data_IF_470043893023
#
_entry.id   IF_470043893023
#
_cell.length_a   1.000
_cell.length_b   1.000
_cell.length_c   1.000
_cell.angle_alpha   90.00
_cell.angle_beta   90.00
_cell.angle_gamma   90.00
#
_symmetry.space_group_name_H-M   'P 1'
#
loop_
_entity.id
_entity.type
_entity.pdbx_description
1 polymer ?
#
# COMPACT_ATOMS: atom_id res chain seq x y z
N UNK A 1 -4.24 -37.80 -22.86
CA UNK A 1 -2.81 -38.30 -22.63
C UNK A 1 -1.32 -37.76 -23.27
N UNK A 2 -1.68 -36.68 -23.84
CA UNK A 2 -0.43 -36.01 -24.45
C UNK A 2 -0.52 -34.59 -24.44
N UNK A 3 -0.06 -34.02 -23.01
CA UNK A 3 1.03 -32.51 -23.28
C UNK A 3 1.65 -31.99 -22.34
N UNK A 4 2.62 -33.20 -22.36
CA UNK A 4 3.66 -32.59 -21.30
C UNK A 4 5.18 -32.19 -21.98
N UNK A 5 5.39 -31.95 -23.14
CA UNK A 5 6.85 -31.95 -23.49
C UNK A 5 7.13 -30.84 -25.17
N UNK A 6 6.65 -29.82 -24.47
CA UNK A 6 7.01 -29.00 -25.33
C UNK A 6 7.77 -27.34 -24.42
N UNK A 7 8.14 -27.35 -23.41
CA UNK A 7 8.50 -26.45 -22.66
C UNK A 7 9.90 -26.28 -22.32
N UNK A 8 10.53 -27.46 -22.74
CA UNK A 8 12.11 -27.37 -22.33
C UNK A 8 13.58 -27.21 -23.47
N UNK A 9 12.77 -26.40 -24.54
CA UNK A 9 13.79 -25.83 -25.50
C UNK A 9 13.86 -24.25 -25.26
N UNK A 10 12.60 -23.82 -24.77
CA UNK A 10 12.67 -22.31 -24.58
C UNK A 10 13.80 -21.34 -23.72
N UNK A 11 14.09 -22.08 -22.44
CA UNK A 11 14.45 -21.67 -21.49
C UNK A 11 16.15 -21.05 -21.26
N UNK A 12 16.65 -21.56 -22.14
CA UNK A 12 18.34 -21.14 -22.65
C UNK A 12 18.18 -20.01 -23.11
N UNK A 13 17.81 -19.65 -24.58
CA UNK A 13 17.83 -18.49 -25.06
C UNK A 13 16.67 -17.14 -24.02
N UNK A 14 16.00 -17.63 -23.45
CA UNK A 14 15.13 -16.57 -22.37
C UNK A 14 16.02 -15.96 -21.53
N UNK A 15 17.06 -17.14 -21.58
CA UNK A 15 17.85 -16.32 -20.09
C UNK A 15 18.72 -15.07 -20.15
N UNK A 16 19.21 -14.74 -21.64
CA UNK A 16 20.64 -13.50 -22.05
C UNK A 16 19.14 -12.23 -22.47
N UNK A 17 18.46 -12.71 -22.98
CA UNK A 17 17.10 -11.37 -23.50
C UNK A 17 16.42 -11.06 -21.85
N UNK A 18 16.37 -11.77 -21.11
CA UNK A 18 15.73 -11.16 -20.00
C UNK A 18 16.98 -10.34 -19.11
N UNK A 19 17.96 -10.89 -19.19
CA UNK A 19 18.65 -10.03 -18.40
C UNK A 19 19.09 -8.83 -19.25
N UNK A 20 19.43 -8.59 -20.30
CA UNK A 20 19.12 -7.82 -21.20
C UNK A 20 18.26 -6.00 -20.71
N UNK A 21 17.12 -6.75 -21.17
CA UNK A 21 15.42 -6.27 -20.94
C UNK A 21 15.28 -5.57 -19.74
N UNK A 22 16.10 -7.06 -18.48
CA UNK A 22 15.81 -6.28 -17.49
C UNK A 22 16.99 -4.59 -16.88
N UNK A 23 18.10 -5.02 -17.53
CA UNK A 23 18.54 -3.76 -17.49
C UNK A 23 18.37 -2.83 -18.37
N UNK A 24 17.94 -2.30 -19.86
CA UNK A 24 16.93 -1.53 -20.00
C UNK A 24 15.60 -0.70 -19.44
N UNK A 25 14.80 -1.85 -19.14
CA UNK A 25 14.10 -1.28 -18.28
C UNK A 25 14.27 -0.79 -16.91
N UNK A 26 15.16 -1.02 -16.08
CA UNK A 26 16.03 -0.12 -14.77
C UNK A 26 16.16 1.22 -15.34
N UNK A 27 16.84 1.20 -16.01
CA UNK A 27 17.58 2.68 -17.37
C UNK A 27 16.63 3.42 -17.48
N UNK A 28 15.50 3.20 -18.11
CA UNK A 28 14.29 3.62 -18.40
C UNK A 28 13.40 4.19 -17.31
N UNK A 29 13.35 3.39 -16.16
CA UNK A 29 12.70 3.76 -14.90
C UNK A 29 14.09 4.75 -14.15
N UNK A 30 14.75 4.52 -13.90
CA UNK A 30 15.71 5.71 -13.48
C UNK A 30 15.64 7.41 -14.16
N UNK A 31 15.28 7.45 -15.59
CA UNK A 31 15.13 8.31 -16.45
C UNK A 31 13.59 9.31 -15.64
N UNK A 32 12.78 8.19 -15.09
CA UNK A 32 11.32 8.96 -14.84
C UNK A 32 11.44 9.86 -13.59
N UNK A 33 10.77 10.89 -13.38
CA UNK A 33 10.49 11.38 -11.49
C UNK A 33 9.23 10.69 -11.51
N UNK A 34 9.40 9.59 -10.82
CA UNK A 34 8.74 8.88 -9.78
C UNK A 34 8.17 9.37 -8.24
N UNK A 35 7.30 9.09 -7.85
CA UNK A 35 7.18 9.80 -6.62
C UNK A 35 6.93 8.34 -5.68
N UNK A 36 8.25 8.26 -4.70
CA UNK A 36 8.57 6.99 -4.47
C UNK A 36 7.58 7.16 -2.52
N UNK A 37 7.73 8.13 -2.56
CA UNK A 37 6.28 8.77 -0.91
C UNK A 37 5.18 8.09 -1.30
N UNK A 38 4.41 8.18 -2.46
CA UNK A 38 3.62 7.65 -2.37
C UNK A 38 3.29 6.47 -2.44
N UNK A 39 4.21 5.75 -3.52
CA UNK A 39 4.17 4.26 -3.41
C UNK A 39 4.71 3.96 -2.32
N UNK A 40 5.53 3.97 -1.64
CA UNK A 40 5.88 3.75 0.03
C UNK A 40 4.30 3.52 0.97
N UNK A 41 3.24 4.34 0.75
CA UNK A 41 1.82 4.77 1.29
C UNK A 41 1.43 3.69 1.12
N UNK A 42 1.37 3.23 -0.66
CA UNK A 42 0.77 1.92 -0.92
C UNK A 42 1.16 1.27 -0.89
N UNK A 43 2.59 0.66 -0.35
CA UNK A 43 3.13 -0.60 -0.33
C UNK A 43 2.78 -0.96 1.81
N UNK A 44 3.46 -0.02 2.37
CA UNK A 44 2.46 0.32 3.72
C UNK A 44 1.33 -0.77 3.85
N UNK A 45 0.17 0.33 2.82
CA UNK A 45 -0.83 -0.28 3.21
C UNK A 45 -1.24 -2.01 2.49
N UNK A 46 -1.40 -1.87 1.53
CA UNK A 46 -1.85 -2.74 0.48
C UNK A 46 -0.95 -3.72 -0.82
N UNK A 47 0.51 -2.73 -0.53
CA UNK A 47 1.19 -3.59 -1.12
C UNK A 47 2.04 -4.86 -0.68
N UNK A 48 2.41 -5.87 -1.16
CA UNK A 48 3.47 -7.32 -0.55
C UNK A 48 4.48 -7.22 -1.27
N UNK A 49 5.87 -7.17 -0.62
CA UNK A 49 6.69 -8.30 -0.18
C UNK A 49 7.12 -9.61 -0.62
N UNK A 50 7.15 -10.29 -1.12
CA UNK A 50 6.97 -11.79 -1.10
C UNK A 50 8.36 -12.01 -1.89
N UNK A 51 8.77 -13.35 -0.37
CA UNK A 51 10.54 -14.04 -0.67
C UNK A 51 9.85 -15.31 -1.04
N UNK A 52 10.67 -16.18 -1.29
CA UNK A 52 10.54 -17.33 -1.40
C UNK A 52 11.73 -18.01 -1.69
N UNK A 53 12.80 -18.96 -0.82
CA UNK A 53 13.92 -19.85 -0.98
C UNK A 53 13.46 -20.78 -1.44
N UNK A 54 13.42 -21.53 -2.18
CA UNK A 54 13.79 -23.03 -2.45
C UNK A 54 14.65 -23.27 -2.66
N UNK A 55 14.92 -24.84 -2.46
CA UNK A 55 16.38 -25.30 -2.98
C UNK A 55 16.59 -25.24 -4.26
N UNK A 56 16.24 -24.84 -5.26
CA UNK A 56 16.28 -24.46 -6.99
C UNK A 56 16.46 -22.85 -7.30
N UNK A 57 15.90 -22.22 -6.64
CA UNK A 57 16.00 -20.71 -6.73
C UNK A 57 14.97 -19.70 -5.83
N UNK A 58 15.75 -18.63 -5.34
CA UNK A 58 15.30 -17.09 -4.90
C UNK A 58 14.65 -16.68 -5.31
N UNK A 59 12.94 -16.46 -5.10
CA UNK A 59 12.24 -15.51 -5.76
C UNK A 59 11.83 -14.70 -4.96
N UNK A 60 12.05 -13.57 -5.65
CA UNK A 60 11.59 -12.15 -5.11
C UNK A 60 10.44 -11.47 -5.46
N UNK A 61 9.05 -11.26 -5.57
CA UNK A 61 8.20 -10.58 -6.03
C UNK A 61 7.68 -9.53 -5.84
N UNK A 62 7.34 -8.15 -6.16
CA UNK A 62 6.51 -7.15 -5.65
C UNK A 62 5.13 -7.61 -6.49
N UNK A 63 4.71 -7.36 -5.38
CA UNK A 63 2.99 -7.03 -6.04
C UNK A 63 2.35 -5.65 -5.23
N UNK A 64 1.30 -5.45 -6.37
CA UNK A 64 0.47 -4.32 -5.83
C UNK A 64 -1.14 -4.81 -5.94
N UNK A 65 -1.77 -5.18 -4.96
CA UNK A 65 -3.33 -5.91 -5.12
C UNK A 65 -4.44 -5.17 -4.58
N UNK A 66 -5.59 -4.34 -5.49
CA UNK A 66 -6.33 -4.27 -4.96
C UNK A 66 -7.50 -4.52 -5.69
N UNK A 67 -9.18 -3.91 -4.76
CA UNK A 67 -10.18 -4.01 -5.79
C UNK A 67 -10.54 -2.71 -6.07
N UNK A 68 -9.64 -1.76 -6.08
CA UNK A 68 -9.95 -0.62 -6.60
C UNK A 68 -8.70 -0.76 -7.77
N UNK A 69 -9.69 -0.37 -9.08
CA UNK A 69 -8.59 -0.63 -10.29
C UNK A 69 -7.24 0.73 -10.10
N UNK A 70 -7.96 1.39 -10.22
CA UNK A 70 -7.06 3.38 -10.12
C UNK A 70 -5.43 3.59 -9.81
N UNK A 71 -5.57 3.00 -8.52
CA UNK A 71 -4.21 2.80 -7.59
C UNK A 71 -3.04 1.55 -8.98
N UNK A 72 -3.61 0.40 -9.21
CA UNK A 72 -2.86 -0.96 -9.91
C UNK A 72 -2.71 -0.46 -11.06
N UNK A 73 -3.72 -0.01 -11.76
CA UNK A 73 -3.69 0.77 -13.16
C UNK A 73 -2.34 1.83 -13.20
N UNK A 74 -2.16 2.93 -12.58
CA UNK A 74 -1.49 4.12 -12.12
C UNK A 74 -0.20 3.17 -11.78
N UNK A 75 -0.23 2.25 -11.17
CA UNK A 75 1.29 1.30 -11.06
C UNK A 75 1.78 0.69 -11.99
N UNK A 76 0.93 -0.11 -12.87
CA UNK A 76 1.15 -0.74 -13.91
C UNK A 76 1.25 0.36 -14.75
N UNK A 77 1.41 1.35 -15.40
CA UNK A 77 1.53 2.11 -16.07
C UNK A 77 2.85 2.83 -16.24
N UNK A 78 3.05 3.07 -14.77
CA UNK A 78 4.47 3.80 -14.27
C UNK A 78 5.38 2.94 -14.44
N UNK A 79 5.61 1.64 -13.69
CA UNK A 79 6.56 0.65 -13.82
C UNK A 79 5.93 -0.08 -14.86
N UNK A 80 6.07 -0.44 -16.28
CA UNK A 80 5.50 -0.66 -17.30
C UNK A 80 5.46 -2.63 -16.95
N UNK A 81 4.56 -2.54 -16.42
CA UNK A 81 4.10 -3.97 -15.86
C UNK A 81 2.56 -4.59 -16.16
N UNK A 82 2.65 -5.84 -16.21
CA UNK A 82 1.49 -5.98 -16.58
C UNK A 82 -0.34 -5.53 -15.32
N UNK A 83 -1.24 -5.36 -16.04
CA UNK A 83 -2.59 -5.08 -15.42
C UNK A 83 -3.25 -6.90 -15.09
N UNK A 84 -3.56 -7.21 -14.47
CA UNK A 84 -4.03 -8.43 -14.49
C UNK A 84 -5.13 -8.37 -13.43
N UNK A 85 -6.76 -8.87 -13.74
CA UNK A 85 -7.88 -8.50 -13.29
C UNK A 85 -8.10 -10.06 -12.79
N UNK A 86 -8.36 -10.85 -11.24
CA UNK A 86 -8.87 -11.82 -10.93
C UNK A 86 -9.98 -11.65 -9.99
N UNK A 87 -11.08 -13.02 -10.58
CA UNK A 87 -11.99 -12.92 -9.35
C UNK A 87 -11.71 -14.28 -8.82
N UNK A 88 -12.04 -14.27 -7.42
CA UNK A 88 -12.17 -15.42 -6.59
C UNK A 88 -12.81 -16.10 -5.65
N UNK A 89 -13.40 -16.73 -5.44
CA UNK A 89 -14.48 -16.72 -4.34
C UNK A 89 -13.80 -17.21 -2.90
N UNK A 90 -14.02 -16.37 -1.72
CA UNK A 90 -13.39 -15.71 -0.47
C UNK A 90 -15.15 -16.68 0.24
N UNK A 91 -14.06 -16.82 1.28
CA UNK A 91 -15.17 -16.94 2.57
C UNK A 91 -15.19 -16.25 3.78
N UNK A 92 -15.04 -14.83 3.85
CA UNK A 92 -14.83 -14.32 5.15
C UNK A 92 -15.56 -14.59 5.76
N UNK A 93 -15.35 -14.49 7.58
CA UNK A 93 -16.11 -14.40 8.37
C UNK A 93 -17.29 -12.83 8.36
N UNK A 94 -18.33 -13.21 8.85
CA UNK A 94 -19.80 -12.23 8.89
C UNK A 94 -19.55 -11.65 9.99
N UNK A 95 -20.35 -10.43 10.70
CA UNK A 95 -20.01 -10.27 12.30
C UNK A 95 -20.15 -10.72 12.90
N UNK A 96 -21.29 -12.14 12.13
CA UNK A 96 -21.81 -12.82 13.17
C UNK A 96 -21.73 -14.13 13.58
N UNK A 97 -19.86 -14.14 13.11
CA UNK A 97 -18.80 -15.43 12.90
C UNK A 97 -19.24 -16.80 11.87
N UNK A 98 -20.70 -16.01 11.35
CA UNK A 98 -20.66 -16.95 10.07
C UNK A 98 -19.98 -16.71 8.67
N UNK A 99 -19.38 -17.96 8.21
CA UNK A 99 -18.53 -17.91 6.66
C UNK A 99 -19.71 -17.91 5.49
N UNK A 100 -19.67 -17.06 4.92
CA UNK A 100 -20.72 -16.34 3.83
C UNK A 100 -19.33 -16.72 2.42
N UNK A 101 -20.02 -17.07 1.50
CA UNK A 101 -19.05 -17.50 0.31
C UNK A 101 -19.61 -15.92 -0.51
N UNK A 102 -18.24 -15.52 -0.75
CA UNK A 102 -18.65 -14.18 -1.57
C UNK A 102 -17.43 -13.83 -2.89
N UNK A 103 -18.27 -13.43 -3.87
CA UNK A 103 -17.08 -13.46 -5.18
C UNK A 103 -16.40 -11.81 -4.60
N UNK A 104 -15.15 -11.91 -4.52
CA UNK A 104 -14.12 -10.88 -4.45
C UNK A 104 -13.37 -10.89 -6.11
N UNK A 105 -13.54 -9.20 -6.17
CA UNK A 105 -12.99 -8.86 -7.65
C UNK A 105 -11.03 -8.37 -7.10
N UNK A 106 -10.13 -8.24 -7.73
CA UNK A 106 -9.01 -8.21 -7.58
C UNK A 106 -8.14 -7.31 -8.75
N UNK A 107 -7.40 -6.55 -8.89
CA UNK A 107 -6.97 -5.93 -9.91
C UNK A 107 -5.21 -6.00 -9.47
N UNK A 108 -4.49 -6.55 -10.04
CA UNK A 108 -2.90 -6.79 -9.95
C UNK A 108 -1.98 -6.58 -10.78
N UNK A 109 -1.08 -5.79 -9.95
CA UNK A 109 0.39 -6.05 -11.07
C UNK A 109 1.39 -6.33 -10.05
N UNK A 110 2.45 -6.49 -10.99
CA UNK A 110 3.45 -7.45 -10.11
C UNK A 110 4.85 -7.56 -11.25
N UNK A 111 5.96 -7.51 -9.98
CA UNK A 111 7.14 -7.95 -11.12
C UNK A 111 7.90 -8.74 -10.34
N UNK A 112 9.18 -9.05 -10.52
CA UNK A 112 9.47 -10.42 -10.03
C UNK A 112 11.12 -10.10 -10.39
N UNK A 113 11.92 -10.77 -9.48
CA UNK A 113 14.22 -11.01 -9.73
C UNK A 113 14.52 -9.61 -9.92
N UNK A 114 15.02 -8.94 -10.60
CA UNK A 114 16.00 -7.75 -10.57
C UNK A 114 15.15 -6.71 -10.55
N UNK A 115 14.03 -6.54 -11.28
CA UNK A 115 12.93 -5.39 -11.21
C UNK A 115 12.58 -5.54 -9.59
N UNK A 116 12.20 -6.38 -9.22
CA UNK A 116 11.91 -6.32 -7.85
C UNK A 116 12.61 -5.92 -6.72
N UNK A 117 14.31 -6.46 -6.79
CA UNK A 117 15.03 -6.29 -6.21
C UNK A 117 15.30 -4.50 -5.79
N UNK A 118 15.63 -4.45 -7.21
CA UNK A 118 15.30 -2.81 -7.70
C UNK A 118 14.46 -1.80 -7.47
N UNK A 119 13.33 -2.17 -7.44
CA UNK A 119 11.96 -1.43 -6.70
C UNK A 119 12.27 -1.73 -5.07
N UNK A 120 12.68 -1.99 -4.37
CA UNK A 120 12.77 -2.88 -2.93
C UNK A 120 13.70 -1.91 -2.54
N UNK A 121 14.98 -1.19 -3.25
CA UNK A 121 15.76 -0.58 -3.09
C UNK A 121 15.73 0.63 -3.52
N UNK A 122 15.22 1.29 -4.28
CA UNK A 122 14.34 2.67 -4.48
C UNK A 122 13.44 2.75 -3.34
N UNK A 123 12.27 1.93 -3.01
CA UNK A 123 11.02 2.66 -2.10
C UNK A 123 11.59 2.47 -0.55
N UNK A 124 12.61 1.83 -0.35
CA UNK A 124 13.14 1.30 1.34
C UNK A 124 12.97 2.68 2.22
N UNK A 125 13.42 4.02 2.08
CA UNK A 125 13.49 4.71 2.21
C UNK A 125 11.60 5.45 3.44
N UNK A 126 10.75 5.09 2.43
CA UNK A 126 9.65 5.37 2.19
C UNK A 126 8.53 3.97 2.83
N UNK A 127 9.38 3.03 3.44
CA UNK A 127 8.93 1.77 3.73
C UNK A 127 8.92 1.56 5.27
N UNK A 128 7.82 1.84 6.42
CA UNK A 128 7.33 2.23 7.15
C UNK A 128 6.83 1.08 8.50
N UNK A 129 5.81 0.23 7.99
CA UNK A 129 5.17 -0.85 8.55
C UNK A 129 5.64 -2.27 8.10
N UNK A 130 6.08 -2.41 7.01
CA UNK A 130 6.54 -3.15 6.16
C UNK A 130 7.67 -3.99 5.77
N UNK A 131 8.70 -2.91 6.75
CA UNK A 131 10.39 -3.50 7.06
C UNK A 131 10.80 -4.42 7.28
N UNK A 132 10.10 -5.47 7.86
CA UNK A 132 10.76 -6.91 7.99
C UNK A 132 10.25 -7.47 6.36
N UNK A 133 9.30 -7.44 5.56
CA UNK A 133 9.27 -7.89 4.36
C UNK A 133 9.71 -7.68 3.16
N UNK A 134 10.14 -5.78 3.39
CA UNK A 134 11.57 -5.21 2.61
C UNK A 134 13.09 -5.78 2.53
N UNK A 135 13.06 -6.13 4.00
CA UNK A 135 14.25 -7.02 4.80
C UNK A 135 14.87 -7.22 3.59
N UNK A 136 14.62 -8.79 3.14
CA UNK A 136 15.05 -9.92 2.63
C UNK A 136 15.55 -9.28 1.64
N UNK A 137 14.94 -8.25 0.83
CA UNK A 137 15.27 -7.79 -0.95
C UNK A 137 16.40 -7.14 -0.74
N UNK A 138 16.56 -6.28 0.48
CA UNK A 138 17.87 -5.05 0.84
C UNK A 138 18.83 -6.68 1.02
N UNK A 139 19.07 -7.50 1.88
CA UNK A 139 20.08 -8.41 2.43
C UNK A 139 20.45 -9.09 1.27
N UNK A 140 19.59 -9.40 0.33
CA UNK A 140 20.08 -9.81 -0.78
C UNK A 140 21.12 -9.60 -2.13
N UNK A 141 21.14 -7.90 -2.20
CA UNK A 141 22.05 -6.67 -2.70
C UNK A 141 22.90 -6.29 -1.32
N UNK A 142 23.29 -6.62 -0.40
CA UNK A 142 23.78 -6.40 0.47
C UNK A 142 23.93 -4.82 0.58
N UNK A 143 22.47 -4.73 1.01
CA UNK A 143 22.49 -3.17 1.29
C UNK A 143 21.75 -3.44 2.76
N UNK A 144 22.95 -2.89 3.76
CA UNK A 144 22.50 -2.57 5.02
C UNK A 144 22.02 -0.99 5.28
N UNK A 145 20.68 -1.07 5.71
CA UNK A 145 19.71 0.01 5.69
C UNK A 145 18.99 0.16 7.14
N UNK A 146 19.07 0.96 7.88
CA UNK A 146 18.23 1.73 9.01
C UNK A 146 17.16 2.33 8.66
N UNK A 147 16.42 1.78 9.14
CA UNK A 147 14.58 2.34 8.99
C UNK A 147 14.06 3.44 9.94
N UNK A 148 13.72 4.66 9.48
CA UNK A 148 13.33 5.64 9.82
C UNK A 148 14.64 6.77 10.00
N UNK A 149 15.47 6.30 9.94
CA UNK A 149 16.82 7.16 9.75
C UNK A 149 16.23 8.63 9.15
N UNK A 150 16.09 8.53 7.78
CA UNK A 150 15.66 9.40 7.05
C UNK A 150 14.71 10.75 7.16
N UNK A 151 15.22 12.15 7.18
CA UNK A 151 14.41 12.58 7.32
C UNK A 151 13.64 13.10 5.94
N UNK A 152 12.01 13.35 6.11
CA UNK A 152 11.46 13.76 4.98
C UNK A 152 10.95 14.98 4.49
N UNK A 153 10.89 15.45 4.02
CA UNK A 153 10.33 16.82 3.50
C UNK A 153 8.92 16.66 3.72
N UNK A 154 7.78 17.58 4.27
CA UNK A 154 6.27 17.83 3.92
C UNK A 154 5.67 17.08 2.89
N UNK A 155 6.10 17.69 1.89
CA UNK A 155 5.45 17.32 0.19
C UNK A 155 5.64 15.49 0.54
N UNK A 156 6.86 14.97 0.79
CA UNK A 156 6.71 13.44 1.08
C UNK A 156 5.85 12.78 2.13
N UNK A 157 5.72 13.43 2.91
CA UNK A 157 4.51 13.04 4.20
C UNK A 157 2.95 13.23 3.69
N UNK A 158 2.93 14.19 2.97
CA UNK A 158 1.62 14.33 2.18
C UNK A 158 1.35 13.27 1.33
N UNK A 159 2.63 12.77 0.31
CA UNK A 159 2.27 11.77 -0.87
C UNK A 159 1.79 10.82 0.21
N UNK A 160 2.61 10.17 1.29
CA UNK A 160 2.76 9.03 1.96
C UNK A 160 1.69 8.58 2.63
N UNK A 161 0.95 9.78 3.22
CA UNK A 161 -0.35 9.92 3.87
C UNK A 161 -1.70 9.58 3.20
N UNK A 162 -1.25 10.29 2.06
CA UNK A 162 -2.32 10.20 0.79
C UNK A 162 -2.97 8.59 0.64
N UNK A 163 -2.07 8.22 0.32
CA UNK A 163 -1.96 6.88 0.01
C UNK A 163 -1.81 5.58 0.67
N UNK A 164 -1.57 5.77 1.75
CA UNK A 164 -1.83 5.08 3.20
C UNK A 164 -3.37 5.29 3.77
N UNK A 165 -4.28 6.65 3.41
CA UNK A 165 -5.17 6.53 3.74
C UNK A 165 -6.16 6.39 2.65
N UNK A 166 -6.22 6.22 1.58
CA UNK A 166 -6.41 5.61 0.24
C UNK A 166 -6.35 3.88 0.74
N UNK A 167 -5.24 3.39 1.26
CA UNK A 167 -5.25 1.86 1.37
C UNK A 167 -5.95 1.49 2.80
N UNK A 168 -5.58 1.61 3.76
CA UNK A 168 -6.06 1.08 5.20
C UNK A 168 -6.78 2.36 5.58
N UNK A 169 -6.85 3.64 5.36
CA UNK A 169 -7.89 4.96 5.91
C UNK A 169 -9.23 4.25 5.42
N UNK A 170 -10.09 4.86 6.60
CA UNK A 170 -11.34 5.12 6.34
C UNK A 170 -12.03 6.73 6.50
N UNK A 171 -12.67 7.00 5.67
CA UNK A 171 -13.40 8.19 6.01
C UNK A 171 -14.86 7.96 6.59
N UNK A 172 -14.62 8.18 8.02
CA UNK A 172 -15.78 7.35 8.94
C UNK A 172 -16.96 9.12 9.14
N UNK A 173 -18.06 8.08 8.27
CA UNK A 173 -19.42 9.14 9.28
C UNK A 173 -20.19 8.25 10.22
N UNK A 174 -19.76 9.20 11.11
CA UNK A 174 -20.28 8.55 12.80
C UNK A 174 -21.63 9.50 12.74
N UNK A 175 -22.68 8.79 12.54
CA UNK A 175 -23.93 9.50 13.40
C UNK A 175 -24.74 10.19 11.97
N UNK A 176 -24.04 10.67 11.19
CA UNK A 176 -24.36 11.63 9.89
C UNK A 176 -24.31 13.07 10.36
N UNK A 177 -23.63 13.45 11.58
CA UNK A 177 -23.36 14.57 12.30
C UNK A 177 -21.57 14.44 12.54
N UNK A 178 -20.52 13.26 12.37
CA UNK A 178 -19.28 13.72 12.63
C UNK A 178 -18.62 13.18 11.62
N UNK A 179 -18.06 13.90 10.88
CA UNK A 179 -17.17 13.07 9.39
C UNK A 179 -15.13 13.00 10.60
N UNK A 180 -14.83 12.10 9.99
CA UNK A 180 -13.34 11.85 10.12
C UNK A 180 -12.47 11.02 9.10
N UNK A 181 -11.16 11.25 9.68
CA UNK A 181 -10.43 10.40 8.51
C UNK A 181 -9.90 9.21 9.70
N UNK A 182 -9.86 7.78 9.73
CA UNK A 182 -9.65 7.14 10.20
C UNK A 182 -8.44 5.83 9.99
N UNK A 183 -7.22 5.53 10.67
CA UNK A 183 -6.07 5.34 10.25
C UNK A 183 -6.15 4.07 10.91
N UNK A 184 -5.86 2.76 10.62
CA UNK A 184 -5.83 1.06 11.49
C UNK A 184 -4.70 0.78 11.22
N UNK A 185 -3.72 0.20 12.22
CA UNK A 185 -2.70 -0.67 12.20
C UNK A 185 -2.79 -1.87 12.86
N UNK A 186 -2.11 -3.30 12.96
CA UNK A 186 -2.02 -3.89 13.85
C UNK A 186 -0.68 -3.13 14.52
N UNK A 187 -0.02 -2.18 14.48
CA UNK A 187 1.26 -1.68 14.72
C UNK A 187 1.13 -0.48 15.34
N UNK A 188 1.02 -0.70 16.66
CA UNK A 188 0.96 1.02 17.76
C UNK A 188 1.95 1.60 17.55
N UNK A 189 3.24 1.12 17.19
CA UNK A 189 4.41 1.88 17.56
C UNK A 189 4.60 3.26 16.15
N UNK A 190 3.96 2.00 15.06
CA UNK A 190 4.16 2.84 13.39
C UNK A 190 2.96 3.57 13.70
N UNK A 191 1.37 3.80 14.30
CA UNK A 191 0.87 4.67 14.26
C UNK A 191 1.49 5.61 15.28
N UNK A 192 2.37 5.57 16.07
CA UNK A 192 2.87 6.79 17.09
C UNK A 192 3.70 7.24 16.39
N UNK A 193 4.61 6.93 15.58
CA UNK A 193 5.31 7.41 14.70
C UNK A 193 5.03 8.70 13.48
N UNK A 194 4.14 8.04 12.64
CA UNK A 194 2.87 8.56 11.73
C UNK A 194 3.07 10.03 12.53
N UNK A 195 1.99 9.73 13.48
CA UNK A 195 1.38 10.59 13.88
C UNK A 195 2.70 11.95 14.36
N UNK A 196 2.63 11.64 15.02
CA UNK A 196 4.53 12.22 15.67
C UNK A 196 4.94 13.65 14.59
N UNK A 197 5.21 12.51 13.00
CA UNK A 197 5.86 13.27 11.70
C UNK A 197 4.76 14.18 11.31
N UNK A 198 3.69 13.75 11.09
CA UNK A 198 2.53 14.44 10.75
C UNK A 198 1.97 16.03 11.18
N UNK A 199 2.46 15.60 13.10
CA UNK A 199 1.90 17.03 13.32
C UNK A 199 3.38 17.89 13.57
N UNK A 200 4.84 17.26 13.24
CA UNK A 200 5.97 18.18 13.16
C UNK A 200 5.54 18.94 12.00
N UNK A 201 5.18 18.18 11.22
CA UNK A 201 5.40 19.53 9.73
C UNK A 201 3.89 19.57 9.36
N UNK A 202 3.06 19.96 10.65
CA UNK A 202 1.97 20.70 10.10
C UNK A 202 0.71 20.35 9.17
N UNK A 203 0.55 18.93 9.13
CA UNK A 203 -0.12 18.48 8.20
C UNK A 203 -1.45 18.13 8.64
N UNK A 204 -1.77 16.85 9.86
CA UNK A 204 -2.94 16.96 10.31
C UNK A 204 -2.67 16.71 11.95
N UNK A 205 -3.04 16.44 12.80
CA UNK A 205 -3.35 16.18 14.21
C UNK A 205 -4.12 14.78 14.53
N UNK A 206 -3.81 13.59 15.50
CA UNK A 206 -4.29 12.86 15.23
C UNK A 206 -4.99 12.73 16.86
N UNK A 207 -5.82 12.40 17.43
CA UNK A 207 -6.69 11.67 18.89
C UNK A 207 -5.65 10.97 19.43
N UNK A 208 -5.97 9.81 20.17
CA UNK A 208 -5.47 9.11 21.34
C UNK A 208 -5.40 7.61 20.58
N UNK A 209 -4.27 6.84 20.27
CA UNK A 209 -4.58 5.45 19.50
C UNK A 209 -5.63 4.95 20.47
N UNK A 210 -6.49 4.23 20.01
CA UNK A 210 -7.69 2.97 20.79
C UNK A 210 -7.42 1.65 20.21
N UNK A 211 -7.06 1.15 20.95
CA UNK A 211 -7.03 -0.67 20.84
C UNK A 211 -8.44 -1.36 20.61
N UNK A 212 -8.27 -2.02 19.36
CA UNK A 212 -9.78 -2.17 18.85
C UNK A 212 -9.41 -4.24 18.75
N UNK A 213 -10.89 -5.12 18.41
CA UNK A 213 -10.44 -6.19 18.08
C UNK A 213 -10.45 -5.73 16.38
N UNK A 214 -9.61 -6.48 16.00
CA UNK A 214 -9.10 -6.85 14.35
C UNK A 214 -10.11 -7.87 13.79
N UNK A 215 -9.74 -8.85 12.98
CA UNK A 215 -10.43 -9.76 11.95
C UNK A 215 -10.34 -10.71 13.19
N UNK A 216 -11.33 -11.47 13.07
CA UNK A 216 -11.09 -13.00 13.06
C UNK A 216 -10.27 -13.89 12.76
N UNK A 217 -10.13 -14.95 13.81
CA UNK A 217 -8.69 -16.20 13.29
C UNK A 217 -9.79 -16.95 13.20
N UNK A 218 -9.06 -18.35 12.69
CA UNK A 218 -9.33 -19.61 12.78
C UNK A 218 -9.21 -20.42 13.93
N UNK A 219 -8.73 -19.87 14.94
CA UNK A 219 -9.22 -20.48 16.54
C UNK A 219 -9.89 -19.73 17.15
N UNK A 220 -11.36 -18.37 16.58
CA UNK A 220 -12.19 -18.44 17.26
C UNK A 220 -11.67 -16.84 18.19
N UNK A 221 -10.24 -16.28 18.05
CA UNK A 221 -9.43 -15.17 18.78
C UNK A 221 -9.94 -14.41 17.43
N UNK A 222 -9.79 -13.12 18.21
CA UNK A 222 -9.32 -11.58 17.18
C UNK A 222 -7.70 -11.14 17.23
N UNK A 223 -7.31 -11.21 16.18
CA UNK A 223 -6.43 -10.14 15.90
C UNK A 223 -6.26 -8.49 16.84
N UNK A 224 -5.13 -7.99 17.47
CA UNK A 224 -4.98 -6.94 17.94
C UNK A 224 -5.19 -5.74 16.45
N UNK A 225 -5.62 -4.50 16.70
CA UNK A 225 -5.95 -3.66 15.87
C UNK A 225 -5.74 -2.65 16.94
N UNK A 226 -5.21 -1.36 15.95
CA UNK A 226 -4.77 -0.08 16.95
C UNK A 226 -5.64 1.19 15.70
N UNK A 227 -6.60 1.71 16.43
CA UNK A 227 -6.92 2.82 15.48
C UNK A 227 -6.54 4.39 16.03
N UNK A 228 -6.25 5.34 14.82
CA UNK A 228 -5.75 6.48 15.36
C UNK A 228 -7.15 7.16 14.71
N UNK A 229 -7.78 8.70 15.28
CA UNK A 229 -8.95 9.63 14.35
C UNK A 229 -7.85 10.62 14.17
N UNK A 230 -8.38 11.55 12.94
CA UNK A 230 -8.03 12.64 13.21
C UNK A 230 -8.80 13.62 13.94
N UNK A 231 -8.12 14.41 14.46
CA UNK A 231 -8.40 15.53 15.87
C UNK A 231 -8.49 16.82 14.83
N UNK A 232 -9.59 17.56 15.24
CA UNK A 232 -10.11 19.16 14.72
C UNK A 232 -11.18 19.34 14.49
N UNK A 233 -11.56 20.81 14.77
CA UNK A 233 -12.93 20.99 14.23
C UNK A 233 -13.29 21.44 12.75
N UNK A 234 -14.20 21.54 12.41
CA UNK A 234 -14.54 21.47 11.18
C UNK A 234 -13.38 22.48 9.74
N UNK A 235 -12.83 23.29 10.52
CA UNK A 235 -12.23 24.06 9.30
C UNK A 235 -10.81 23.36 9.30
N UNK A 236 -10.07 22.76 10.34
CA UNK A 236 -8.66 21.52 10.16
C UNK A 236 -8.91 20.76 9.35
N UNK A 237 -10.07 20.00 10.00
CA UNK A 237 -10.44 18.80 8.54
C UNK A 237 -10.32 19.37 7.55
N UNK A 238 -11.22 19.97 6.92
CA UNK A 238 -11.38 20.62 5.67
C UNK A 238 -10.20 21.15 5.18
N UNK A 239 -8.89 22.34 6.06
CA UNK A 239 -7.92 22.02 5.57
C UNK A 239 -7.43 20.71 5.29
N UNK A 240 -7.00 19.92 6.14
CA UNK A 240 -6.70 18.22 5.78
C UNK A 240 -7.34 18.00 4.81
N UNK A 241 -8.35 17.67 4.57
CA UNK A 241 -9.19 17.23 3.18
C UNK A 241 -8.51 17.78 1.84
N UNK A 242 -8.80 18.83 1.96
CA UNK A 242 -8.00 20.20 0.92
C UNK A 242 -6.68 19.66 0.25
N UNK A 243 -5.43 19.50 1.61
CA UNK A 243 -3.92 19.55 1.41
C UNK A 243 -4.15 17.34 0.61
N UNK A 244 -5.21 16.78 1.41
CA UNK A 244 -4.49 15.44 0.62
C UNK A 244 -5.35 15.66 -0.58
N UNK A 245 -6.26 15.98 -0.91
CA UNK A 245 -7.16 15.45 -2.44
C UNK A 245 -6.53 16.31 -3.53
N UNK A 246 -5.48 16.47 -3.63
CA UNK A 246 -4.61 16.94 -5.57
C UNK A 246 -3.97 15.33 -5.30
N UNK A 247 -3.76 14.75 -4.21
CA UNK A 247 -3.02 13.40 -4.20
C UNK A 247 -3.31 12.55 -4.23
N UNK A 248 -4.57 12.49 -4.38
CA UNK A 248 -5.42 11.38 -3.95
C UNK A 248 -5.55 10.69 -5.54
N UNK A 249 -5.44 9.00 -5.60
CA UNK A 249 -5.20 8.11 -6.62
C UNK A 249 -6.66 7.25 -6.92
N UNK A 250 -7.16 6.60 -5.70
CA UNK A 250 -8.38 6.21 -5.86
C UNK A 250 -10.18 7.19 -5.95
N UNK A 251 -10.57 7.21 -7.19
CA UNK A 251 -11.43 7.84 -7.51
C UNK A 251 -12.60 7.26 -6.52
N UNK A 252 -12.94 6.58 -5.77
CA UNK A 252 -14.41 5.94 -5.49
C UNK A 252 -13.55 6.80 -3.64
N UNK A 253 -12.68 6.77 -3.77
CA UNK A 253 -12.03 7.77 -1.67
C UNK A 253 -12.02 9.04 -2.49
N UNK A 254 -11.69 9.85 -3.58
CA UNK A 254 -11.56 11.62 -3.84
C UNK A 254 -13.38 11.64 -3.65
N UNK A 255 -14.09 10.92 -4.38
CA UNK A 255 -15.44 11.36 -4.01
C UNK A 255 -15.87 11.34 -2.54
N UNK A 256 -15.41 10.23 -1.84
CA UNK A 256 -16.02 10.77 -0.52
C UNK A 256 -15.48 12.12 -0.48
N UNK A 257 -14.54 12.62 0.02
CA UNK A 257 -13.55 13.77 0.84
C UNK A 257 -14.25 14.72 -0.37
N UNK A 258 -14.83 14.44 -1.71
CA UNK A 258 -15.27 15.84 -2.27
C UNK A 258 -16.71 15.99 -1.25
N UNK A 259 -17.38 15.08 -1.10
CA UNK A 259 -18.55 14.92 -0.47
C UNK A 259 -19.03 15.39 0.78
N UNK A 260 -17.52 15.34 1.94
CA UNK A 260 -17.32 15.67 2.67
C UNK A 260 -16.65 16.86 3.07
N UNK A 261 -16.50 17.43 1.85
CA UNK A 261 -16.16 19.07 1.84
C UNK A 261 -17.27 19.55 1.60
N UNK A 262 -17.98 19.07 0.50
CA UNK A 262 -19.48 20.16 0.18
C UNK A 262 -20.28 19.68 2.14
N UNK A 263 -20.20 18.56 2.48
CA UNK A 263 -21.01 18.85 4.05
C UNK A 263 -20.33 19.92 4.73
N UNK A 264 -18.94 20.09 4.76
CA UNK A 264 -18.60 20.79 6.24
C UNK A 264 -18.78 22.40 5.35
N UNK A 265 -18.76 22.71 4.48
CA UNK A 265 -18.95 24.06 3.67
C UNK A 265 -20.37 24.54 4.07
N UNK A 266 -21.35 23.52 3.98
CA UNK A 266 -22.85 23.66 4.29
C UNK A 266 -22.94 24.04 5.95
N UNK A 267 -22.19 23.56 6.70
CA UNK A 267 -22.12 23.21 8.55
C UNK A 267 -21.43 24.47 8.88
N UNK A 268 -20.16 25.70 8.22
CA UNK A 268 -19.56 26.67 8.35
C UNK A 268 -20.27 27.88 7.62
#
# INVERSE_FOLDING_TARGET
MERVCRMTILIKSLTRNTKKNNIEWIERMESKNINWAMWGGWFDSDGSFSFSNSKLSSKFVVVLALKDKDPVELFAKTFESSLEYMEYWTTPYNKDGRRTPHLSKTFKSRFKGDRALWFANKIKKFILQKTNKIKPFLDKQNINYKFYSEKWTKEEWIYYITSLIEGDGTFYDRNKSTKTIVINSSNESFLKYISNQLQLHKIMNFGKISKCKGHPKDDGSFSIMYSQSVRGKLPELKNVLNTLLPHMTMERKRQNVLKTLAWIDAKL
#
